data_IF_424986744436
#
_entry.id   IF_424986744436
#
_cell.length_a   1.000
_cell.length_b   1.000
_cell.length_c   1.000
_cell.angle_alpha   90.00
_cell.angle_beta   90.00
_cell.angle_gamma   90.00
#
_symmetry.space_group_name_H-M   'P 1'
#
loop_
_entity.id
_entity.type
_entity.pdbx_description
1 polymer ?
#
# COMPACT_ATOMS: atom_id res chain seq x y z
N UNK A 1 -69.97 -63.71 3.40
CA UNK A 1 -70.27 -62.53 3.40
C UNK A 1 -70.07 -61.42 4.24
N UNK A 2 -70.46 -61.55 5.79
CA UNK A 2 -70.24 -60.79 6.97
C UNK A 2 -68.80 -60.42 7.19
N UNK A 3 -68.26 -61.68 6.82
CA UNK A 3 -66.60 -60.91 7.26
C UNK A 3 -66.00 -60.06 6.04
N UNK A 4 -66.06 -60.35 4.79
CA UNK A 4 -65.80 -59.75 4.17
C UNK A 4 -66.30 -57.69 4.13
N UNK A 5 -67.49 -57.78 4.29
CA UNK A 5 -68.42 -56.51 4.44
C UNK A 5 -67.55 -55.72 5.72
N UNK A 6 -66.83 -56.58 6.76
CA UNK A 6 -65.91 -55.58 8.00
C UNK A 6 -64.78 -55.53 7.48
N UNK A 7 -64.12 -56.36 7.01
CA UNK A 7 -62.88 -56.11 5.95
C UNK A 7 -62.65 -55.26 4.87
N UNK A 8 -63.55 -54.81 4.29
CA UNK A 8 -64.23 -53.59 3.53
C UNK A 8 -64.46 -52.36 4.30
N UNK A 9 -64.82 -52.29 5.37
CA UNK A 9 -65.17 -51.19 6.47
C UNK A 9 -64.01 -50.72 7.03
N UNK A 10 -62.93 -51.57 7.79
CA UNK A 10 -61.50 -51.08 7.65
C UNK A 10 -60.76 -50.56 6.77
N UNK A 11 -60.93 -51.53 5.81
CA UNK A 11 -59.83 -50.41 4.27
C UNK A 11 -60.63 -49.40 4.08
N UNK A 12 -61.75 -48.84 4.43
CA UNK A 12 -62.18 -47.58 3.53
C UNK A 12 -62.01 -46.85 5.16
N UNK A 13 -61.88 -46.89 6.07
CA UNK A 13 -61.19 -46.10 7.22
C UNK A 13 -60.33 -45.86 7.06
N UNK A 14 -59.53 -47.00 6.49
CA UNK A 14 -57.68 -46.45 6.78
C UNK A 14 -57.36 -45.78 5.25
N UNK A 15 -58.20 -45.48 4.36
CA UNK A 15 -58.24 -44.55 2.88
C UNK A 15 -58.55 -43.38 3.53
N UNK A 16 -59.47 -43.18 4.34
CA UNK A 16 -60.25 -41.89 5.37
C UNK A 16 -59.26 -41.58 5.93
N UNK A 17 -58.41 -42.06 6.74
CA UNK A 17 -57.39 -41.63 7.74
C UNK A 17 -55.85 -41.15 6.81
N UNK A 18 -55.42 -42.27 5.85
CA UNK A 18 -54.58 -41.81 4.53
C UNK A 18 -54.87 -40.34 4.08
N UNK A 19 -55.96 -39.85 3.49
CA UNK A 19 -56.36 -38.74 2.91
C UNK A 19 -56.16 -37.73 3.92
N UNK A 20 -56.46 -37.50 5.27
CA UNK A 20 -56.77 -36.64 6.12
C UNK A 20 -55.37 -36.36 6.25
N UNK A 21 -54.62 -37.67 6.47
CA UNK A 21 -53.11 -37.50 6.51
C UNK A 21 -52.32 -36.85 5.39
N UNK A 22 -52.49 -36.97 4.19
CA UNK A 22 -52.34 -36.18 3.16
C UNK A 22 -52.13 -35.28 2.95
N UNK A 23 -53.75 -34.49 3.23
CA UNK A 23 -54.21 -33.35 2.97
C UNK A 23 -53.17 -32.84 4.14
N UNK A 24 -53.00 -32.98 5.36
CA UNK A 24 -52.09 -32.62 6.09
C UNK A 24 -50.55 -31.96 5.84
N UNK A 25 -50.34 -33.09 5.11
CA UNK A 25 -48.90 -33.05 5.06
C UNK A 25 -48.82 -32.00 3.52
N UNK A 26 -49.65 -32.13 2.70
CA UNK A 26 -50.00 -31.25 1.81
C UNK A 26 -49.88 -29.82 2.20
N UNK A 27 -50.53 -29.51 3.37
CA UNK A 27 -50.33 -27.79 4.17
C UNK A 27 -48.72 -27.54 4.59
N UNK A 28 -48.76 -28.38 5.27
CA UNK A 28 -47.08 -28.25 5.68
C UNK A 28 -46.18 -28.30 4.97
N UNK A 29 -46.12 -28.83 3.65
CA UNK A 29 -45.65 -28.71 2.39
C UNK A 29 -45.75 -27.22 1.72
N UNK A 30 -46.93 -26.96 1.74
CA UNK A 30 -46.49 -25.67 1.32
C UNK A 30 -46.03 -24.47 2.32
N UNK A 31 -46.53 -24.63 3.49
CA UNK A 31 -45.72 -23.62 4.39
C UNK A 31 -44.59 -23.77 4.35
N UNK A 32 -43.97 -25.02 4.42
CA UNK A 32 -42.80 -25.06 4.25
C UNK A 32 -41.84 -24.68 2.65
N UNK A 33 -42.41 -24.69 1.34
CA UNK A 33 -42.60 -24.23 0.29
C UNK A 33 -42.31 -22.38 -0.08
N UNK A 34 -43.13 -21.92 1.10
CA UNK A 34 -43.20 -20.61 0.84
C UNK A 34 -42.18 -19.85 1.84
N UNK A 35 -42.08 -20.57 3.19
CA UNK A 35 -40.83 -19.93 4.01
C UNK A 35 -39.69 -20.41 3.26
N UNK A 36 -39.18 -21.39 1.84
CA UNK A 36 -38.16 -21.32 1.69
C UNK A 36 -37.76 -20.17 0.53
N UNK A 37 -38.91 -20.07 -0.24
CA UNK A 37 -39.47 -18.92 -1.03
C UNK A 37 -38.37 -17.31 -0.44
N UNK A 38 -39.33 -17.16 1.04
CA UNK A 38 -39.09 -16.14 1.64
C UNK A 38 -37.77 -16.48 1.59
N UNK A 39 -37.02 -17.62 2.30
CA UNK A 39 -35.38 -17.07 2.83
C UNK A 39 -34.53 -17.09 1.73
N UNK A 40 -35.24 -17.59 0.90
CA UNK A 40 -33.86 -17.49 -0.67
C UNK A 40 -34.74 -15.84 -1.16
N UNK A 41 -35.56 -15.09 -1.16
CA UNK A 41 -35.68 -13.61 -1.65
C UNK A 41 -34.72 -12.90 -0.59
N UNK A 42 -35.13 -13.09 1.07
CA UNK A 42 -33.86 -12.78 1.84
C UNK A 42 -32.67 -12.74 1.76
N UNK A 43 -32.03 -14.04 1.23
CA UNK A 43 -30.61 -14.34 1.46
C UNK A 43 -30.44 -13.68 0.20
N UNK A 44 -31.13 -13.52 -0.40
CA UNK A 44 -30.51 -12.80 -2.39
C UNK A 44 -30.20 -11.64 -2.06
N UNK A 45 -31.18 -10.55 -1.30
CA UNK A 45 -30.94 -9.50 -0.75
C UNK A 45 -30.11 -9.13 0.05
N UNK A 46 -30.02 -9.93 0.97
CA UNK A 46 -28.53 -9.77 1.71
C UNK A 46 -27.38 -9.88 0.90
N UNK A 47 -27.05 -10.62 0.00
CA UNK A 47 -25.79 -10.35 -0.71
C UNK A 47 -25.65 -9.40 -1.76
N UNK A 48 -26.93 -8.62 -2.00
CA UNK A 48 -27.01 -7.32 -2.78
C UNK A 48 -26.18 -6.50 -1.84
N UNK A 49 -26.59 -6.57 -0.73
CA UNK A 49 -26.23 -5.65 0.21
C UNK A 49 -24.96 -5.54 0.81
N UNK A 50 -24.41 -6.79 1.48
CA UNK A 50 -23.23 -7.53 1.20
C UNK A 50 -21.83 -6.78 0.01
N UNK A 51 -22.57 -6.80 -0.96
CA UNK A 51 -21.59 -6.47 -2.21
C UNK A 51 -21.83 -5.15 -2.07
N UNK A 52 -22.93 -4.27 -1.87
CA UNK A 52 -22.56 -2.83 -1.89
C UNK A 52 -21.96 -2.34 -1.04
N UNK A 53 -22.08 -2.98 0.51
CA UNK A 53 -21.08 -1.96 1.59
C UNK A 53 -19.24 -2.88 1.32
N UNK A 54 -19.13 -3.97 0.86
CA UNK A 54 -17.53 -4.01 0.50
C UNK A 54 -17.32 -3.11 -0.56
N UNK A 55 -18.11 -2.58 -1.90
CA UNK A 55 -17.32 -1.84 -2.63
C UNK A 55 -17.65 -0.20 -1.98
N UNK A 56 -18.58 -0.23 -1.03
CA UNK A 56 -18.16 1.63 -0.04
C UNK A 56 -16.78 1.13 0.98
N UNK A 57 -16.82 0.26 1.70
CA UNK A 57 -15.67 0.13 2.14
C UNK A 57 -14.17 0.47 1.06
N UNK A 58 -14.25 -0.31 0.11
CA UNK A 58 -12.88 -0.18 -1.33
C UNK A 58 -12.78 1.18 -0.89
N UNK A 59 -13.85 2.02 -1.42
CA UNK A 59 -14.18 3.16 -1.57
C UNK A 59 -13.63 4.39 -0.80
N UNK A 60 -13.96 3.95 0.31
CA UNK A 60 -13.81 5.11 1.80
C UNK A 60 -12.24 4.56 2.00
N UNK A 61 -11.90 3.17 1.94
CA UNK A 61 -10.91 2.69 2.31
C UNK A 61 -9.40 3.47 1.44
N UNK A 62 -9.79 3.79 -0.47
CA UNK A 62 -8.96 5.04 -1.04
C UNK A 62 -8.99 6.04 -1.03
N UNK A 63 -10.40 6.61 -0.28
CA UNK A 63 -10.20 8.32 0.15
C UNK A 63 -9.45 8.17 1.56
N UNK A 64 -9.66 7.39 2.47
CA UNK A 64 -8.91 7.52 3.35
C UNK A 64 -7.13 7.65 3.34
N UNK A 65 -6.47 6.32 2.03
CA UNK A 65 -5.15 6.82 2.05
C UNK A 65 -5.21 7.86 1.24
N UNK A 66 -5.64 8.47 0.29
CA UNK A 66 -5.58 9.39 -0.67
C UNK A 66 -5.62 10.94 0.30
N UNK A 67 -6.10 10.96 1.64
CA UNK A 67 -6.13 12.38 2.65
C UNK A 67 -5.51 12.06 2.94
N UNK A 68 -4.72 10.79 3.81
CA UNK A 68 -3.28 10.92 4.56
C UNK A 68 -2.26 11.15 3.96
N UNK A 69 -2.52 10.64 2.11
CA UNK A 69 -0.81 11.39 1.56
C UNK A 69 -1.32 12.59 1.47
N UNK A 70 -2.13 13.09 0.95
CA UNK A 70 -2.35 14.63 1.18
C UNK A 70 -1.18 15.65 2.12
N UNK A 71 -2.11 14.73 3.53
CA UNK A 71 -1.64 15.19 4.52
C UNK A 71 -0.34 15.35 4.54
N UNK A 72 0.37 14.28 3.83
CA UNK A 72 2.06 13.89 4.18
C UNK A 72 2.72 14.41 2.91
N UNK A 73 2.19 15.07 1.98
CA UNK A 73 2.77 15.42 0.99
C UNK A 73 4.04 16.48 0.92
N UNK A 74 4.06 17.43 2.21
CA UNK A 74 5.12 18.46 2.01
C UNK A 74 6.07 17.51 3.30
N UNK A 75 5.63 16.43 3.95
CA UNK A 75 6.52 15.90 4.89
C UNK A 75 7.72 15.36 3.90
N UNK A 76 8.91 15.53 5.01
CA UNK A 76 10.31 14.01 5.05
C UNK A 76 10.47 13.42 6.14
N UNK A 77 10.65 12.22 5.64
CA UNK A 77 11.16 11.57 6.62
C UNK A 77 12.83 11.70 6.36
N UNK A 78 13.56 11.45 7.56
CA UNK A 78 15.01 11.71 7.65
C UNK A 78 15.64 10.80 8.37
N UNK A 79 16.73 9.92 8.36
CA UNK A 79 17.36 8.64 8.95
C UNK A 79 18.15 8.98 9.12
N UNK A 80 18.81 8.45 10.27
CA UNK A 80 20.91 8.55 10.59
C UNK A 80 20.73 9.30 11.38
N UNK A 81 20.24 10.17 12.26
CA UNK A 81 20.60 11.10 13.23
C UNK A 81 20.79 10.32 14.46
N UNK A 82 21.73 10.27 15.07
CA UNK A 82 21.76 9.95 16.51
C UNK A 82 20.48 10.56 16.93
N UNK A 83 20.12 9.82 18.39
CA UNK A 83 19.06 10.48 19.61
C UNK A 83 19.91 11.39 20.28
N UNK A 84 18.76 12.44 20.74
CA UNK A 84 19.45 13.62 21.51
C UNK A 84 19.84 14.66 20.95
N UNK A 85 20.89 14.59 19.44
CA UNK A 85 21.61 15.77 19.20
C UNK A 85 20.79 16.70 18.72
N UNK A 86 19.45 17.03 19.28
CA UNK A 86 18.58 18.31 18.43
C UNK A 86 18.42 19.10 19.79
N UNK A 87 19.21 18.75 21.05
CA UNK A 87 18.89 19.59 21.66
C UNK A 87 18.06 20.02 22.58
N UNK A 88 17.04 19.54 22.22
CA UNK A 88 15.13 20.07 22.84
C UNK A 88 14.63 20.46 21.67
N UNK A 89 15.47 21.34 20.26
CA UNK A 89 14.86 21.91 19.35
C UNK A 89 15.58 21.60 17.93
N UNK A 90 14.30 19.98 18.11
CA UNK A 90 14.39 19.59 16.52
C UNK A 90 14.42 20.18 15.21
N UNK A 91 13.74 21.75 15.37
CA UNK A 91 13.49 22.31 13.95
C UNK A 91 14.56 23.37 13.54
N UNK A 92 15.14 24.08 14.77
CA UNK A 92 16.15 24.58 14.55
C UNK A 92 18.01 24.08 14.23
N UNK A 93 17.66 22.88 14.73
CA UNK A 93 18.95 21.83 14.31
C UNK A 93 18.72 21.21 12.81
N UNK A 94 17.58 21.13 12.29
CA UNK A 94 17.21 20.58 11.11
C UNK A 94 17.83 21.56 10.30
N UNK A 95 17.12 22.56 10.66
CA UNK A 95 17.54 24.08 9.65
C UNK A 95 19.13 24.29 9.22
N UNK A 96 19.48 24.31 10.33
CA UNK A 96 21.12 24.75 9.88
C UNK A 96 21.70 23.32 9.49
N UNK A 97 21.70 22.01 9.83
CA UNK A 97 22.09 20.76 9.95
C UNK A 97 21.66 20.74 8.30
N UNK A 98 20.81 20.49 7.62
CA UNK A 98 20.26 20.48 6.15
C UNK A 98 20.42 21.10 5.59
N UNK A 99 20.84 23.16 5.84
CA UNK A 99 21.24 23.97 5.06
C UNK A 99 22.74 23.46 4.72
N UNK A 100 23.87 22.78 5.71
CA UNK A 100 25.26 22.51 5.54
C UNK A 100 25.23 21.04 4.79
N UNK A 101 24.53 20.52 5.09
CA UNK A 101 24.62 18.76 4.82
C UNK A 101 24.39 19.27 3.06
N UNK A 102 22.84 19.70 2.72
CA UNK A 102 22.31 20.05 1.19
C UNK A 102 23.21 21.06 0.36
N UNK A 103 24.33 22.01 0.77
CA UNK A 103 24.83 22.78 0.39
C UNK A 103 23.79 23.56 0.20
N UNK A 104 22.90 24.31 0.20
CA UNK A 104 21.87 25.29 0.06
C UNK A 104 22.44 26.67 0.67
N UNK A 105 22.14 27.78 -0.62
CA UNK A 105 22.59 28.94 -0.16
C UNK A 105 21.81 29.75 0.73
N UNK A 106 22.54 30.20 1.60
CA UNK A 106 22.38 31.18 2.80
C UNK A 106 21.10 31.50 2.97
N UNK A 107 20.79 32.37 1.44
CA UNK A 107 19.86 33.27 1.15
C UNK A 107 18.46 32.81 0.92
N UNK A 108 18.22 31.48 0.83
CA UNK A 108 17.03 30.28 1.27
C UNK A 108 16.88 29.75 2.29
N UNK A 109 16.16 30.32 3.00
CA UNK A 109 15.78 29.97 5.06
C UNK A 109 15.34 28.43 4.75
N UNK A 110 15.31 27.77 5.15
CA UNK A 110 14.62 26.46 5.29
C UNK A 110 13.55 26.51 6.01
N UNK A 111 12.22 27.40 5.98
CA UNK A 111 10.80 27.26 6.21
C UNK A 111 10.25 26.22 6.88
N UNK A 112 10.41 25.44 7.83
CA UNK A 112 10.31 24.25 8.47
C UNK A 112 8.83 24.67 9.85
N UNK A 113 7.58 24.05 9.66
CA UNK A 113 6.46 24.18 10.12
C UNK A 113 6.07 23.27 11.21
N UNK A 114 6.56 22.25 11.19
CA UNK A 114 6.98 21.62 12.36
C UNK A 114 8.41 20.32 12.12
N UNK A 115 9.09 19.95 12.84
CA UNK A 115 10.14 19.09 13.17
C UNK A 115 10.09 18.24 14.54
N UNK A 116 9.62 17.05 14.41
CA UNK A 116 10.01 16.13 15.77
C UNK A 116 9.94 14.74 15.10
N UNK A 117 10.89 13.71 15.94
CA UNK A 117 11.10 12.43 16.01
C UNK A 117 10.13 11.89 16.05
N UNK A 118 9.84 10.43 15.19
CA UNK A 118 8.87 9.76 14.99
C UNK A 118 8.49 8.80 16.67
N UNK A 119 7.48 9.12 16.80
CA UNK A 119 6.53 8.31 17.92
C UNK A 119 7.07 7.19 17.97
N UNK A 120 7.35 6.53 19.02
CA UNK A 120 7.84 5.61 19.73
C UNK A 120 8.88 5.47 20.51
N UNK A 121 9.39 4.33 20.82
CA UNK A 121 9.79 3.98 22.14
C UNK A 121 11.50 4.58 22.26
N UNK A 122 12.27 5.45 22.72
CA UNK A 122 13.42 5.44 23.13
C UNK A 122 14.17 4.06 22.53
N UNK A 123 15.21 4.34 21.45
CA UNK A 123 15.80 2.59 21.27
C UNK A 123 16.71 2.34 22.11
N UNK A 124 16.62 1.00 22.25
CA UNK A 124 17.86 0.83 22.56
C UNK A 124 19.33 0.29 22.38
N UNK A 125 20.60 0.35 23.09
CA UNK A 125 21.56 0.35 22.74
C UNK A 125 21.82 -0.53 21.31
N UNK A 126 22.02 -0.46 20.54
CA UNK A 126 22.15 -0.95 19.07
C UNK A 126 21.27 -1.07 17.84
N UNK A 127 20.33 -0.37 18.28
CA UNK A 127 18.81 -0.46 17.40
C UNK A 127 18.98 1.15 16.87
N UNK A 128 18.60 0.90 15.54
CA UNK A 128 17.93 2.38 14.84
C UNK A 128 18.03 3.38 15.17
N UNK A 129 18.21 4.71 15.46
CA UNK A 129 17.79 5.61 16.02
C UNK A 129 16.91 5.84 15.34
N UNK A 130 15.62 6.85 16.01
CA UNK A 130 14.33 7.09 15.15
C UNK A 130 14.35 8.12 14.06
N UNK A 131 13.64 7.87 13.34
CA UNK A 131 13.73 8.89 12.38
C UNK A 131 13.32 10.22 12.47
N UNK A 132 13.92 11.51 12.23
CA UNK A 132 12.70 12.87 12.00
C UNK A 132 11.79 12.48 11.06
N UNK A 133 10.33 13.26 11.45
CA UNK A 133 10.04 13.73 10.18
C UNK A 133 9.37 15.24 10.37
N UNK A 134 9.40 15.73 9.68
CA UNK A 134 9.48 17.30 9.26
C UNK A 134 8.64 17.43 8.15
N UNK A 135 8.20 18.74 8.52
CA UNK A 135 6.82 19.22 7.75
C UNK A 135 7.10 20.17 7.40
N UNK A 136 7.67 20.90 5.55
CA UNK A 136 8.06 21.85 5.50
C UNK A 136 6.70 22.71 4.79
N UNK A 137 6.61 24.41 5.35
CA UNK A 137 5.64 25.12 4.62
C UNK A 137 5.58 25.33 2.88
N UNK A 138 6.52 24.87 2.17
CA UNK A 138 6.02 24.74 0.79
C UNK A 138 6.64 23.53 0.06
N UNK A 139 5.76 23.01 -0.85
CA UNK A 139 5.98 21.82 -1.66
C UNK A 139 6.73 22.03 -2.35
N UNK A 140 6.93 23.12 -3.43
CA UNK A 140 8.26 23.18 -3.95
C UNK A 140 9.50 23.10 -3.12
N UNK A 141 10.08 23.24 -1.50
CA UNK A 141 10.96 23.48 -0.98
C UNK A 141 11.74 21.87 -0.71
N UNK A 142 10.19 21.51 -0.49
CA UNK A 142 10.32 19.87 -0.18
C UNK A 142 11.02 18.85 -1.33
N UNK A 143 10.35 19.57 -2.60
CA UNK A 143 10.75 18.96 -3.66
C UNK A 143 12.38 18.96 -4.12
N UNK A 144 12.94 20.24 -4.03
CA UNK A 144 14.43 20.73 -4.07
C UNK A 144 15.03 19.89 -2.72
N UNK A 145 14.79 19.87 -2.15
CA UNK A 145 15.46 19.14 -0.98
C UNK A 145 15.92 17.45 -0.96
N UNK A 146 14.63 17.16 -1.99
CA UNK A 146 15.41 15.27 -2.13
C UNK A 146 15.38 15.29 -3.43
N UNK A 147 15.41 16.14 -4.39
CA UNK A 147 16.73 16.23 -5.49
C UNK A 147 17.75 16.50 -5.21
N UNK A 148 18.08 17.68 -4.59
CA UNK A 148 19.64 18.12 -4.09
C UNK A 148 20.11 16.73 -2.92
N UNK A 149 19.58 16.36 -2.48
CA UNK A 149 19.84 14.80 -1.93
C UNK A 149 20.21 13.69 -2.47
N UNK A 150 19.20 13.57 -3.40
CA UNK A 150 19.08 12.18 -4.61
C UNK A 150 20.70 12.42 -5.25
N UNK A 151 20.92 13.97 -5.79
CA UNK A 151 22.31 14.55 -6.66
C UNK A 151 23.03 14.05 -5.68
N UNK A 152 23.35 14.55 -4.95
CA UNK A 152 24.61 14.55 -3.66
C UNK A 152 25.04 12.69 -3.54
N UNK A 153 23.83 12.12 -3.09
CA UNK A 153 24.00 10.64 -3.05
C UNK A 153 24.28 10.18 -1.68
N UNK A 154 25.03 10.20 -1.20
CA UNK A 154 25.46 9.90 0.22
C UNK A 154 26.04 10.91 0.96
N UNK A 155 25.12 10.99 2.13
CA UNK A 155 25.00 12.19 3.00
C UNK A 155 25.80 12.01 4.59
N UNK A 156 26.71 12.55 4.72
CA UNK A 156 27.17 11.98 6.07
C UNK A 156 27.23 13.71 7.38
N UNK A 157 26.94 13.34 7.82
CA UNK A 157 26.94 14.27 9.74
C UNK A 157 27.58 13.80 10.66
N UNK A 158 29.09 14.34 10.66
CA UNK A 158 29.62 13.41 12.18
C UNK A 158 29.85 12.22 11.82
N UNK A 159 30.35 11.38 10.82
CA UNK A 159 30.28 10.41 10.57
C UNK A 159 29.07 9.58 9.98
N UNK A 160 27.70 10.06 10.53
CA UNK A 160 26.81 9.11 10.19
C UNK A 160 26.11 9.57 9.30
N UNK A 161 25.45 8.42 8.08
CA UNK A 161 25.06 8.22 7.12
C UNK A 161 23.53 8.73 7.14
N UNK A 162 23.03 10.03 6.58
CA UNK A 162 22.09 10.40 6.47
C UNK A 162 20.88 10.19 5.27
N UNK A 163 19.89 10.03 5.21
CA UNK A 163 18.78 9.90 4.72
C UNK A 163 17.77 10.11 4.46
N UNK A 164 17.59 11.17 2.95
CA UNK A 164 16.12 11.53 3.11
C UNK A 164 15.10 11.07 1.97
N UNK A 165 14.01 11.29 2.86
CA UNK A 165 12.97 10.03 1.76
C UNK A 165 11.46 10.85 2.14
N UNK A 166 11.11 11.09 0.65
CA UNK A 166 9.10 11.15 1.21
C UNK A 166 8.31 9.91 2.11
N UNK A 167 7.91 11.25 3.07
CA UNK A 167 6.69 10.58 4.24
C UNK A 167 5.55 10.00 3.21
N UNK A 168 5.45 8.69 3.06
CA UNK A 168 4.30 7.89 2.84
C UNK A 168 3.58 7.11 3.65
N UNK A 169 2.28 6.78 3.62
CA UNK A 169 1.04 6.02 4.29
C UNK A 169 1.70 4.49 4.15
N UNK A 170 1.43 4.02 4.41
CA UNK A 170 2.12 2.65 5.13
C UNK A 170 1.36 1.88 3.51
N UNK A 171 0.29 2.24 3.14
CA UNK A 171 0.03 1.34 1.85
C UNK A 171 0.47 1.61 0.88
N UNK A 172 0.69 2.95 0.70
CA UNK A 172 1.36 3.60 -0.58
C UNK A 172 3.20 3.42 -0.58
N UNK A 173 3.42 2.78 0.51
CA UNK A 173 4.81 2.11 1.25
C UNK A 173 4.71 0.97 0.02
N UNK A 174 4.11 0.67 0.46
CA UNK A 174 3.77 -1.36 0.53
C UNK A 174 3.02 -1.68 -0.88
N UNK A 175 2.35 -0.62 -1.61
CA UNK A 175 2.86 -0.30 -3.12
C UNK A 175 3.37 -0.55 -3.85
N UNK A 176 4.32 0.68 -3.39
CA UNK A 176 5.86 1.02 -4.23
C UNK A 176 6.71 0.42 -3.27
N UNK A 177 6.90 -0.75 -2.73
CA UNK A 177 7.55 -2.07 -2.49
C UNK A 177 6.90 -3.04 -3.49
N UNK A 178 6.43 -3.33 -3.88
CA UNK A 178 5.85 -4.84 -4.70
C UNK A 178 6.65 -4.47 -6.25
N UNK A 179 7.02 -3.26 -6.53
CA UNK A 179 7.97 -2.81 -7.77
C UNK A 179 9.40 -2.66 -7.39
N UNK A 180 9.47 -3.41 -6.27
CA UNK A 180 11.16 -3.44 -5.57
C UNK A 180 11.43 -4.72 -6.84
N UNK A 181 11.47 -5.54 -6.99
CA UNK A 181 12.01 -7.13 -7.66
C UNK A 181 12.11 -6.28 -9.14
N UNK A 182 10.91 -6.22 -9.56
CA UNK A 182 11.19 -5.73 -11.40
C UNK A 182 11.92 -4.35 -11.49
N UNK A 183 12.19 -3.30 -10.64
CA UNK A 183 12.89 -2.82 -10.40
C UNK A 183 14.42 -2.68 -10.62
N UNK A 184 15.12 -3.86 -9.63
CA UNK A 184 16.27 -4.68 -9.34
C UNK A 184 16.04 -5.09 -11.10
N UNK A 185 15.43 -6.19 -11.84
CA UNK A 185 15.64 -6.56 -12.39
C UNK A 185 15.93 -5.60 -13.86
N UNK A 186 15.22 -4.41 -13.80
CA UNK A 186 15.34 -3.40 -14.87
C UNK A 186 16.97 -2.66 -14.97
N UNK A 187 17.56 -2.53 -13.34
CA UNK A 187 18.54 -1.73 -13.32
C UNK A 187 19.81 -2.80 -14.21
N UNK A 188 19.62 -4.11 -13.55
CA UNK A 188 20.77 -5.09 -13.91
C UNK A 188 20.48 -5.46 -15.74
N UNK A 189 19.41 -4.68 -15.58
CA UNK A 189 19.02 -4.68 -17.72
C UNK A 189 19.63 -3.31 -18.05
N UNK A 190 20.24 -2.36 -17.05
CA UNK A 190 20.67 -1.39 -17.77
C UNK A 190 19.32 -0.40 -18.62
N UNK A 191 18.12 -0.53 -17.95
CA UNK A 191 16.81 -0.13 -18.42
C UNK A 191 16.77 1.34 -17.73
N UNK A 192 16.23 2.21 -18.51
CA UNK A 192 16.11 3.38 -17.98
C UNK A 192 14.32 3.27 -17.43
N UNK A 193 14.49 3.71 -16.32
CA UNK A 193 12.96 3.55 -15.41
C UNK A 193 12.74 4.69 -14.32
N UNK A 194 11.71 5.21 -14.40
CA UNK A 194 11.05 5.91 -12.54
C UNK A 194 10.00 5.37 -12.08
N UNK A 195 9.83 5.34 -10.86
CA UNK A 195 8.24 4.88 -9.89
C UNK A 195 8.00 6.30 -9.80
N UNK A 196 6.60 6.69 -10.21
CA UNK A 196 5.96 7.93 -10.27
C UNK A 196 4.96 8.22 -8.93
N UNK A 197 4.56 8.96 -8.47
CA UNK A 197 3.67 9.34 -7.12
C UNK A 197 2.10 8.73 -8.46
N UNK A 198 1.02 7.40 -7.57
CA UNK A 198 1.12 6.57 -6.79
C UNK A 198 2.28 5.74 -6.64
N UNK A 199 1.66 4.61 -7.39
CA UNK A 199 2.92 3.76 -7.59
C UNK A 199 2.77 3.61 -9.06
N UNK A 200 3.27 4.15 -10.26
CA UNK A 200 2.99 3.70 -11.80
C UNK A 200 4.99 3.77 -12.03
N UNK A 201 5.14 2.70 -11.89
CA UNK A 201 6.79 2.64 -13.20
C UNK A 201 6.37 2.65 -14.49
N UNK A 202 7.35 3.62 -14.81
CA UNK A 202 7.83 4.16 -16.53
C UNK A 202 9.02 3.52 -16.89
N UNK A 203 8.66 2.78 -17.74
CA UNK A 203 10.13 2.04 -18.38
C UNK A 203 10.35 2.75 -19.73
N UNK A 204 11.49 3.10 -19.66
CA UNK A 204 12.09 3.88 -21.41
C UNK A 204 12.57 2.75 -22.23
N UNK A 205 12.33 2.44 -22.82
CA UNK A 205 13.07 1.40 -24.30
C UNK A 205 13.10 1.82 -25.29
N UNK A 206 13.74 2.15 -26.22
CA UNK A 206 13.96 1.73 -27.46
C UNK A 206 13.21 3.27 -27.96
N UNK A 207 12.91 4.56 -26.98
CA UNK A 207 12.44 5.81 -27.11
C UNK A 207 10.89 5.80 -26.73
N UNK A 208 10.12 4.47 -26.54
CA UNK A 208 9.10 4.67 -26.03
C UNK A 208 9.14 4.66 -24.56
N UNK A 209 8.13 5.09 -23.77
CA UNK A 209 7.98 5.24 -22.25
C UNK A 209 6.51 4.39 -22.29
N UNK A 210 6.77 3.12 -21.76
CA UNK A 210 5.45 2.32 -21.32
C UNK A 210 5.01 2.52 -19.67
N UNK A 211 3.80 2.81 -19.21
CA UNK A 211 3.26 2.98 -17.44
C UNK A 211 3.01 1.69 -17.24
N UNK A 212 3.16 0.68 -16.05
CA UNK A 212 2.36 -0.09 -15.08
C UNK A 212 2.15 0.29 -14.05
N UNK A 213 1.09 -0.57 -13.59
CA UNK A 213 0.63 -0.28 -12.49
C UNK A 213 1.03 -1.72 -11.69
N UNK A 214 0.93 -2.48 -12.28
CA UNK A 214 0.90 -3.57 -11.87
C UNK A 214 2.74 -4.70 -11.81
N UNK A 215 3.23 -4.72 -10.74
CA UNK A 215 4.70 -5.70 -11.29
C UNK A 215 4.60 -6.70 -12.05
N UNK A 216 3.24 -7.21 -12.54
CA UNK A 216 3.07 -8.50 -12.91
C UNK A 216 3.31 -8.77 -14.78
N UNK A 217 2.47 -7.29 -15.01
CA UNK A 217 2.96 -6.56 -15.98
C UNK A 217 4.21 -6.85 -16.89
N UNK A 218 5.01 -5.80 -15.52
CA UNK A 218 6.13 -5.42 -15.97
C UNK A 218 7.22 -6.73 -15.88
N UNK A 219 7.28 -7.78 -15.29
CA UNK A 219 7.67 -8.87 -15.46
C UNK A 219 7.90 -9.61 -16.50
N UNK A 220 6.40 -9.89 -17.01
CA UNK A 220 6.18 -10.09 -18.54
C UNK A 220 6.61 -9.51 -19.40
N UNK A 221 6.98 -7.79 -19.47
CA UNK A 221 7.30 -6.78 -20.42
C UNK A 221 8.89 -7.28 -20.38
N UNK A 222 9.77 -7.60 -18.97
CA UNK A 222 10.97 -7.68 -19.38
C UNK A 222 11.46 -9.62 -20.12
N UNK A 223 10.40 -10.13 -19.77
CA UNK A 223 10.52 -11.25 -20.55
C UNK A 223 10.20 -11.42 -21.81
N UNK A 224 9.25 -10.85 -22.32
CA UNK A 224 8.97 -10.85 -23.71
C UNK A 224 9.91 -10.29 -25.25
N UNK A 225 10.40 -8.84 -23.66
CA UNK A 225 11.26 -7.79 -24.46
C UNK A 225 13.09 -8.34 -24.61
N UNK A 226 12.75 -10.11 -25.28
CA UNK A 226 14.63 -10.76 -24.77
C UNK A 226 15.59 -10.24 -25.49
N UNK A 227 15.65 -8.86 -25.44
CA UNK A 227 17.10 -8.12 -26.03
C UNK A 227 16.84 -6.42 -25.42
N UNK A 228 16.75 -6.84 -23.84
CA UNK A 228 17.12 -5.54 -23.45
C UNK A 228 18.54 -4.93 -23.00
N UNK A 229 18.95 -4.65 -23.94
CA UNK A 229 20.27 -4.66 -23.83
C UNK A 229 20.65 -2.69 -23.76
N UNK A 230 20.90 -2.04 -23.02
CA UNK A 230 20.39 -0.59 -22.77
C UNK A 230 21.94 0.18 -23.53
N UNK A 231 22.08 1.12 -24.11
CA UNK A 231 23.14 1.97 -24.80
C UNK A 231 23.80 2.58 -23.48
N UNK A 232 25.03 2.34 -23.41
CA UNK A 232 26.01 3.46 -22.55
C UNK A 232 25.65 4.50 -21.99
N UNK A 233 25.23 5.01 -20.77
CA UNK A 233 25.38 6.19 -20.39
C UNK A 233 26.33 7.11 -20.88
N UNK A 234 25.85 7.99 -21.47
CA UNK A 234 27.03 8.97 -22.21
C UNK A 234 27.84 9.63 -20.80
N UNK A 235 28.97 9.63 -20.81
CA UNK A 235 30.13 10.33 -19.54
C UNK A 235 29.88 11.25 -19.53
N UNK A 236 29.44 12.19 -18.69
CA UNK A 236 29.23 13.24 -18.25
C UNK A 236 28.40 13.87 -17.34
N UNK A 237 28.93 13.14 -16.11
CA UNK A 237 28.86 13.87 -14.62
C UNK A 237 29.36 12.30 -13.68
N UNK A 238 31.07 12.54 -13.09
CA UNK A 238 31.36 11.44 -12.61
C UNK A 238 30.81 11.76 -11.17
N UNK A 239 29.29 11.09 -10.52
CA UNK A 239 29.59 10.12 -9.51
C UNK A 239 29.28 8.87 -9.78
N UNK A 240 29.45 8.20 -8.86
CA UNK A 240 29.75 6.85 -8.79
C UNK A 240 28.14 6.70 -8.37
N UNK A 241 27.31 5.31 -9.43
CA UNK A 241 25.99 5.03 -9.32
C UNK A 241 25.33 5.00 -7.37
N UNK A 242 25.04 5.59 -6.97
CA UNK A 242 24.20 5.25 -5.66
C UNK A 242 23.31 3.65 -6.14
N UNK A 243 23.54 3.02 -5.68
CA UNK A 243 22.84 2.04 -6.04
C UNK A 243 21.23 1.75 -5.17
N UNK A 244 20.46 2.01 -6.07
CA UNK A 244 19.34 2.30 -6.07
C UNK A 244 18.15 1.52 -5.13
N UNK A 245 18.84 0.09 -5.30
CA UNK A 245 18.61 -1.31 -4.27
C UNK A 245 19.26 -0.98 -3.13
N UNK A 246 20.24 -0.11 -2.56
CA UNK A 246 20.53 -0.15 -1.25
C UNK A 246 19.72 0.81 -0.36
N UNK A 247 19.07 1.40 -0.97
CA UNK A 247 18.35 2.75 -0.20
C UNK A 247 16.81 2.05 0.13
N UNK A 248 16.49 1.45 -0.35
CA UNK A 248 14.75 0.64 0.64
C UNK A 248 15.38 -0.82 1.16
N UNK A 249 16.64 -1.56 0.98
CA UNK A 249 17.15 -1.78 2.53
C UNK A 249 16.53 -1.43 3.46
N UNK A 250 16.72 -0.32 3.91
CA UNK A 250 16.38 0.76 4.84
C UNK A 250 15.29 0.75 5.26
N UNK A 251 14.40 0.90 4.34
CA UNK A 251 12.78 0.82 4.39
C UNK A 251 12.09 -0.42 4.87
N UNK A 252 12.72 -1.06 4.70
CA UNK A 252 12.49 -3.11 4.74
C UNK A 252 12.60 -3.53 6.61
N UNK A 253 13.69 -2.62 6.90
CA UNK A 253 14.16 -2.84 8.14
C UNK A 253 13.35 -2.36 9.05
N UNK A 254 12.48 -1.55 9.01
CA UNK A 254 11.74 -0.59 10.17
C UNK A 254 10.26 -0.48 9.89
N UNK A 255 9.51 -2.49 9.61
CA UNK A 255 8.36 -2.70 9.70
C UNK A 255 8.70 -3.20 11.24
N UNK A 256 7.93 -2.37 12.47
CA UNK A 256 7.93 -3.16 13.61
C UNK A 256 7.16 -3.94 13.35
N UNK A 257 7.50 -5.67 13.57
CA UNK A 257 6.30 -6.77 14.23
C UNK A 257 5.68 -5.92 15.32
N UNK A 258 4.20 -5.95 15.08
CA UNK A 258 3.53 -5.67 16.27
C UNK A 258 3.63 -4.69 16.88
#
# INVERSE_FOLDING_TARGET
>A
LLQLTSDAAEVKLGIQNLKASQDRLGTRMLEAEWRISKIEDDAEEETQTIKQLEQRLITAAERIEDLENRSRRNNIRIVGFPEGVEGGNPTKFLQSVLTELLDLSKDMPLEIEQAHRALGPHPTPGQCPRAFVIKLLRFPTRELLLRVAKNKGQLKWEQHRISLFPDWSRELQAKRQRFWEVRKMLCEKGVKYGLFYPAVLKVTHRGETQSFTDPGEVKKFISQSAGLSGSPRNSGSQSPPIDPCRVEQLWAGHLPGE
#
